data_IF_586441771848
#
_entry.id   IF_586441771848
#
_cell.length_a   1.000
_cell.length_b   1.000
_cell.length_c   1.000
_cell.angle_alpha   90.00
_cell.angle_beta   90.00
_cell.angle_gamma   90.00
#
_symmetry.space_group_name_H-M   'P 1'
#
loop_
_entity.id
_entity.type
_entity.pdbx_description
1 polymer ?
#
# COMPACT_ATOMS: atom_id res chain seq x y z
N UNK A 1 -5.94 -20.19 32.78
CA UNK A 1 -6.30 -21.30 31.16
C UNK A 1 -7.03 -20.45 30.58
N UNK A 2 -7.05 -19.00 29.85
CA UNK A 2 -8.15 -18.37 29.85
C UNK A 2 -8.43 -18.52 28.07
N UNK A 3 -9.78 -18.06 27.69
CA UNK A 3 -10.53 -17.55 26.89
C UNK A 3 -9.45 -16.45 25.67
N UNK A 4 -8.58 -16.24 26.29
CA UNK A 4 -8.19 -15.05 24.89
C UNK A 4 -7.46 -16.16 24.23
N UNK A 5 -6.71 -17.15 24.01
CA UNK A 5 -6.29 -18.00 22.94
C UNK A 5 -7.50 -18.37 22.07
N UNK A 6 -8.56 -18.47 22.25
CA UNK A 6 -9.88 -19.07 21.48
C UNK A 6 -10.53 -18.03 21.05
N UNK A 7 -10.38 -16.66 20.91
CA UNK A 7 -10.54 -15.74 19.71
C UNK A 7 -10.10 -15.87 18.94
N UNK A 8 -8.62 -15.91 18.78
CA UNK A 8 -7.39 -15.74 17.09
C UNK A 8 -7.87 -16.77 16.23
N UNK A 9 -7.71 -18.12 17.35
CA UNK A 9 -7.70 -19.64 16.35
C UNK A 9 -9.09 -19.57 15.43
N UNK A 10 -9.80 -19.57 16.11
CA UNK A 10 -11.22 -19.26 15.19
C UNK A 10 -11.16 -18.73 13.99
N UNK A 11 -11.21 -16.96 14.00
CA UNK A 11 -11.04 -16.55 12.80
C UNK A 11 -9.84 -16.86 11.71
N UNK A 12 -8.80 -17.57 12.18
CA UNK A 12 -7.88 -18.10 11.49
C UNK A 12 -8.18 -19.27 10.49
N UNK A 13 -9.51 -20.09 11.26
CA UNK A 13 -10.00 -21.31 10.91
C UNK A 13 -11.06 -21.06 10.05
N UNK A 14 -11.71 -19.86 9.96
CA UNK A 14 -13.03 -19.13 9.35
C UNK A 14 -12.02 -18.83 8.15
N UNK A 15 -10.79 -18.09 8.09
CA UNK A 15 -10.49 -17.40 6.79
C UNK A 15 -9.71 -18.81 5.92
N UNK A 16 -9.30 -19.52 6.68
CA UNK A 16 -8.68 -20.50 5.85
C UNK A 16 -10.31 -21.58 5.50
N UNK A 17 -10.95 -21.57 5.32
CA UNK A 17 -12.23 -22.11 4.97
C UNK A 17 -12.50 -21.09 3.83
N UNK A 18 -12.54 -20.10 3.97
CA UNK A 18 -13.10 -18.97 2.69
C UNK A 18 -12.22 -18.97 1.83
N UNK A 19 -10.65 -18.99 2.05
CA UNK A 19 -9.48 -19.38 1.36
C UNK A 19 -9.42 -20.46 0.44
N UNK A 20 -10.07 -21.72 0.72
CA UNK A 20 -10.35 -23.00 0.31
C UNK A 20 -11.73 -23.02 -0.48
N UNK A 21 -12.39 -22.39 -0.46
CA UNK A 21 -13.70 -21.85 -1.34
C UNK A 21 -13.66 -21.23 -2.54
N UNK A 22 -12.59 -19.97 -2.32
CA UNK A 22 -12.63 -19.13 -2.69
C UNK A 22 -11.52 -18.75 -3.79
N UNK A 23 -10.64 -19.75 -3.49
CA UNK A 23 -9.07 -19.70 -3.90
C UNK A 23 -8.22 -18.34 -3.26
N UNK A 24 -7.10 -18.70 -3.00
CA UNK A 24 -6.03 -17.62 -2.59
C UNK A 24 -5.80 -16.63 -3.78
N UNK A 25 -6.52 -16.77 -4.44
CA UNK A 25 -6.15 -15.82 -5.51
C UNK A 25 -7.12 -14.99 -6.13
N UNK A 26 -8.26 -15.05 -5.68
CA UNK A 26 -9.80 -14.33 -5.87
C UNK A 26 -9.74 -13.16 -4.95
N UNK A 27 -9.46 -13.28 -3.96
CA UNK A 27 -9.40 -12.57 -2.67
C UNK A 27 -8.51 -11.28 -2.40
N UNK A 28 -7.28 -11.36 -3.03
CA UNK A 28 -6.52 -10.29 -3.33
C UNK A 28 -6.72 -9.90 -4.79
N UNK A 29 -7.31 -10.40 -5.24
CA UNK A 29 -7.81 -9.53 -6.89
C UNK A 29 -9.41 -8.57 -6.75
N UNK A 30 -9.72 -9.42 -5.75
CA UNK A 30 -11.54 -8.64 -4.91
C UNK A 30 -10.90 -7.53 -3.73
N UNK A 31 -10.02 -7.81 -3.15
CA UNK A 31 -9.21 -6.67 -2.90
C UNK A 31 -8.84 -5.70 -3.46
N UNK A 32 -8.17 -5.52 -4.36
CA UNK A 32 -7.44 -5.20 -4.94
C UNK A 32 -8.51 -3.96 -5.96
N UNK A 33 -9.64 -4.68 -6.49
CA UNK A 33 -10.58 -3.83 -7.07
C UNK A 33 -11.55 -3.17 -5.79
N UNK A 34 -11.70 -3.27 -5.02
CA UNK A 34 -12.36 -2.89 -3.47
C UNK A 34 -11.97 -1.76 -3.02
N UNK A 35 -10.41 -2.32 -2.96
CA UNK A 35 -9.06 -1.20 -2.25
C UNK A 35 -9.23 0.46 -3.44
N UNK A 36 -9.13 0.39 -4.68
CA UNK A 36 -9.76 1.06 -5.49
C UNK A 36 -10.46 1.58 -5.18
N UNK A 37 -11.50 1.17 -5.74
CA UNK A 37 -13.27 1.55 -5.34
C UNK A 37 -13.04 2.88 -4.21
N UNK A 38 -12.84 1.91 -2.78
CA UNK A 38 -12.89 2.74 -1.40
C UNK A 38 -11.99 4.04 -1.51
N UNK A 39 -10.84 3.76 -2.07
CA UNK A 39 -9.46 4.74 -2.32
C UNK A 39 -10.36 6.12 -3.12
N UNK A 40 -10.50 5.70 -3.97
CA UNK A 40 -11.11 7.21 -4.72
C UNK A 40 -12.65 7.58 -4.11
N UNK A 41 -13.21 6.72 -3.68
CA UNK A 41 -14.58 7.07 -3.02
C UNK A 41 -14.16 8.28 -1.63
N UNK A 42 -13.23 7.73 -0.98
CA UNK A 42 -12.85 8.01 0.15
C UNK A 42 -11.80 9.32 -0.58
N UNK A 43 -10.94 9.58 -1.68
CA UNK A 43 -9.97 10.81 -2.07
C UNK A 43 -11.18 11.62 -2.33
N UNK A 44 -12.60 11.21 -3.38
CA UNK A 44 -13.66 12.08 -3.52
C UNK A 44 -13.90 12.72 -2.28
N UNK A 45 -14.63 11.83 -1.68
CA UNK A 45 -15.56 12.39 -0.33
C UNK A 45 -14.63 13.16 0.27
N UNK A 46 -12.85 13.65 0.49
CA UNK A 46 -12.19 14.02 1.72
C UNK A 46 -11.96 15.20 0.25
N UNK A 47 -12.02 15.26 -0.71
CA UNK A 47 -11.51 16.36 -1.82
C UNK A 47 -12.69 17.74 -1.93
N UNK A 48 -13.87 16.95 -1.34
CA UNK A 48 -14.67 18.59 -1.18
C UNK A 48 -14.56 18.99 0.60
N UNK A 49 -13.58 18.46 1.42
CA UNK A 49 -12.99 19.12 2.31
C UNK A 49 -11.79 19.36 2.11
N UNK A 50 -10.66 18.77 1.83
CA UNK A 50 -9.60 19.40 1.47
C UNK A 50 -8.76 19.20 0.11
N UNK A 51 -8.57 20.29 -0.53
CA UNK A 51 -8.09 20.85 -1.48
C UNK A 51 -6.23 21.44 -1.00
N UNK A 52 -5.73 20.32 -0.97
CA UNK A 52 -4.14 19.80 -0.70
C UNK A 52 -3.96 18.77 -0.11
N UNK A 53 -3.32 18.10 -0.99
CA UNK A 53 -2.38 16.52 -0.89
C UNK A 53 -2.30 16.22 -1.82
N UNK A 54 -2.47 16.55 -2.97
CA UNK A 54 -1.26 16.51 -4.09
C UNK A 54 0.43 16.39 -4.32
N UNK A 55 0.73 15.73 -4.29
CA UNK A 55 2.63 15.25 -4.02
C UNK A 55 2.43 14.15 -3.07
N UNK A 56 3.08 12.84 -2.94
CA UNK A 56 3.46 12.61 -2.14
C UNK A 56 3.75 11.24 -2.19
N UNK A 57 3.87 10.33 -3.97
CA UNK A 57 4.48 9.28 -3.91
C UNK A 57 5.03 8.81 -5.19
N UNK A 58 5.71 9.84 -6.12
CA UNK A 58 6.55 9.68 -7.30
C UNK A 58 7.65 10.35 -6.83
N UNK A 59 8.09 10.30 -5.63
CA UNK A 59 10.08 11.12 -6.07
C UNK A 59 10.83 10.28 -4.75
N UNK A 60 11.11 8.75 -5.11
CA UNK A 60 12.25 8.02 -4.57
C UNK A 60 12.75 7.12 -5.44
N UNK A 61 12.68 7.23 -6.26
CA UNK A 61 13.35 6.31 -7.17
C UNK A 61 14.70 6.83 -7.88
N UNK A 62 15.20 8.18 -7.84
CA UNK A 62 16.00 8.78 -8.08
C UNK A 62 17.37 9.34 -7.59
N UNK A 63 17.87 8.69 -6.03
CA UNK A 63 19.09 9.09 -5.99
C UNK A 63 20.36 8.24 -6.02
N UNK A 64 20.77 7.97 -6.78
CA UNK A 64 22.25 7.57 -6.88
C UNK A 64 22.97 7.46 -7.89
N UNK A 65 23.85 8.08 -8.09
CA UNK A 65 25.46 8.77 -8.63
C UNK A 65 25.78 10.15 -9.05
N UNK A 66 25.85 10.62 -7.92
CA UNK A 66 27.16 11.77 -7.72
C UNK A 66 27.89 11.99 -9.03
N UNK A 67 27.82 12.43 -9.48
CA UNK A 67 28.46 14.15 -8.76
C UNK A 67 29.75 13.63 -8.08
N UNK A 68 30.56 13.15 -8.95
CA UNK A 68 32.04 13.47 -8.69
C UNK A 68 33.72 13.46 -10.06
N UNK A 69 32.72 14.08 -10.72
CA UNK A 69 33.50 14.66 -11.79
C UNK A 69 33.39 16.14 -12.39
N UNK A 70 32.84 16.77 -12.07
CA UNK A 70 33.01 17.97 -12.53
C UNK A 70 33.35 19.49 -11.08
N UNK A 71 34.49 19.35 -10.82
CA UNK A 71 35.48 20.48 -10.88
C UNK A 71 36.96 20.32 -10.36
N UNK A 72 37.55 20.17 -11.07
CA UNK A 72 39.39 20.85 -10.74
C UNK A 72 40.41 20.66 -12.24
N UNK A 73 39.57 20.96 -13.27
CA UNK A 73 40.63 21.54 -14.50
C UNK A 73 39.74 22.03 -15.30
N UNK A 74 40.20 23.42 -15.07
CA UNK A 74 39.56 24.96 -16.42
C UNK A 74 40.46 25.74 -16.08
N UNK A 75 41.79 25.48 -15.94
CA UNK A 75 42.88 26.83 -15.53
C UNK A 75 44.04 26.20 -15.70
N UNK A 76 44.76 25.78 -17.05
CA UNK A 76 45.99 25.93 -17.32
C UNK A 76 45.96 26.28 -18.92
#
# INVERSE_FOLDING_TARGET
MGISSIGVWQWVVILLIIVLLFGAKKIPELAKGLGKGIKTFKSEMNSDEDIKKTEKLEEKADLNQNDASINENKKA
#
